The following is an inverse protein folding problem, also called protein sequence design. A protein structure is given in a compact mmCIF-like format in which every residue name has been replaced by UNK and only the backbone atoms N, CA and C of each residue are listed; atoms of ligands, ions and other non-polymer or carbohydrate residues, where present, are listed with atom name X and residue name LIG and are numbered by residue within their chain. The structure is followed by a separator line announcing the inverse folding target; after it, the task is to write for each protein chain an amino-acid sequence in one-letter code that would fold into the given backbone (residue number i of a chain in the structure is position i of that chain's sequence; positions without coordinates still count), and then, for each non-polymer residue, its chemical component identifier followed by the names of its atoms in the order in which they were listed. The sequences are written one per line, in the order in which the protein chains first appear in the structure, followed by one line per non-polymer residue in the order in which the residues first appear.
data_IF_334358377761
#
_entry.id   IF_334358377761
#
_cell.length_a   1.000
_cell.length_b   1.000
_cell.length_c   1.000
_cell.angle_alpha   90.00
_cell.angle_beta   90.00
_cell.angle_gamma   90.00
#
_symmetry.space_group_name_H-M   'P 1'
#
loop_
_entity.id
_entity.type
_entity.pdbx_description
1 polymer ?
#
# COMPACT_ATOMS: atom_id res chain seq x y z
N UNK A 1 -12.10 78.08 42.48
CA UNK A 1 -12.92 78.75 41.88
C UNK A 1 -13.88 78.70 40.92
N UNK A 2 -14.98 78.43 41.34
CA UNK A 2 -16.04 78.77 40.84
C UNK A 2 -16.62 78.35 39.42
N UNK A 3 -17.15 77.60 38.82
CA UNK A 3 -18.76 77.60 39.33
C UNK A 3 -19.42 76.66 38.21
N UNK A 4 -20.24 76.09 38.24
CA UNK A 4 -21.91 75.80 38.95
C UNK A 4 -23.07 76.60 37.43
N UNK A 5 -23.75 75.77 37.13
CA UNK A 5 -25.26 75.82 36.83
C UNK A 5 -25.59 75.25 35.60
N UNK A 6 -26.28 74.66 35.55
CA UNK A 6 -28.04 73.97 35.21
C UNK A 6 -28.10 74.85 34.10
N UNK A 7 -29.27 74.17 33.39
CA UNK A 7 -30.48 72.96 33.49
C UNK A 7 -31.14 72.68 31.94
N UNK A 8 -31.94 72.30 32.33
CA UNK A 8 -33.78 71.79 31.95
C UNK A 8 -33.80 70.78 30.12
N UNK A 9 -34.20 70.35 30.56
CA UNK A 9 -34.99 69.47 29.92
C UNK A 9 -35.90 70.05 28.63
N UNK A 10 -35.91 69.49 27.99
CA UNK A 10 -36.96 68.92 26.53
C UNK A 10 -37.48 67.28 26.42
N UNK A 11 -38.38 66.97 26.82
CA UNK A 11 -39.28 65.74 26.63
C UNK A 11 -40.06 65.98 24.43
N UNK A 12 -39.35 65.26 23.91
CA UNK A 12 -40.64 65.07 22.96
C UNK A 12 -40.65 63.58 22.33
N UNK A 13 -41.53 63.02 22.75
CA UNK A 13 -41.81 61.56 22.14
C UNK A 13 -42.14 61.58 20.54
N UNK A 14 -41.31 60.96 20.02
CA UNK A 14 -42.25 60.47 18.51
C UNK A 14 -42.11 59.07 18.34
N UNK A 15 -42.99 58.25 18.46
CA UNK A 15 -43.08 57.20 18.10
C UNK A 15 -43.30 57.19 16.81
N UNK A 16 -42.29 56.41 16.17
CA UNK A 16 -41.85 55.52 14.61
C UNK A 16 -42.36 54.12 14.43
N UNK A 17 -43.26 53.86 14.68
CA UNK A 17 -43.45 52.83 13.94
C UNK A 17 -42.96 51.92 12.61
N UNK A 18 -41.59 52.05 12.68
CA UNK A 18 -40.42 51.19 11.27
C UNK A 18 -41.19 49.35 11.34
N UNK A 19 -41.88 48.93 10.35
CA UNK A 19 -41.86 47.32 10.14
C UNK A 19 -40.19 47.08 9.72
N UNK A 20 -39.60 46.49 10.87
CA UNK A 20 -38.48 45.87 10.72
C UNK A 20 -38.46 44.50 9.93
N UNK A 21 -38.55 44.61 8.92
CA UNK A 21 -37.84 43.27 8.15
C UNK A 21 -36.92 42.31 8.61
N UNK A 22 -36.84 41.56 9.71
CA UNK A 22 -36.01 40.57 9.99
C UNK A 22 -35.58 40.34 8.80
N UNK A 23 -34.27 40.27 8.12
CA UNK A 23 -33.44 39.92 7.34
C UNK A 23 -33.04 38.47 8.37
N UNK A 24 -33.76 37.51 7.84
CA UNK A 24 -32.99 36.16 8.56
C UNK A 24 -31.89 35.72 7.74
N UNK A 25 -31.00 36.25 8.05
CA UNK A 25 -29.94 35.76 7.92
C UNK A 25 -29.86 33.98 7.91
N UNK A 26 -29.77 33.47 6.81
CA UNK A 26 -29.61 32.08 6.44
C UNK A 26 -28.20 31.54 7.32
N UNK A 27 -27.56 31.74 8.18
CA UNK A 27 -26.59 30.44 8.03
C UNK A 27 -27.07 29.61 7.51
N UNK A 28 -25.95 29.35 6.24
CA UNK A 28 -25.46 28.62 5.75
C UNK A 28 -24.43 27.82 6.58
N UNK A 29 -25.54 26.38 7.30
CA UNK A 29 -24.82 25.68 8.27
C UNK A 29 -24.02 24.61 7.04
N UNK A 30 -23.07 25.50 6.29
CA UNK A 30 -22.11 24.38 5.81
C UNK A 30 -21.51 23.41 7.23
N UNK A 31 -21.96 22.51 7.23
CA UNK A 31 -21.58 21.25 8.14
C UNK A 31 -19.95 20.84 7.64
N UNK A 32 -19.38 21.37 8.30
CA UNK A 32 -17.88 21.18 7.98
C UNK A 32 -17.59 20.03 8.13
N UNK A 33 -17.80 18.63 7.42
CA UNK A 33 -17.48 17.41 7.57
C UNK A 33 -16.34 17.61 7.90
N UNK A 34 -16.34 17.19 9.92
CA UNK A 34 -14.52 17.08 10.19
C UNK A 34 -14.26 15.84 9.33
N UNK A 35 -12.84 16.46 8.82
CA UNK A 35 -12.20 15.66 8.33
C UNK A 35 -10.84 15.76 9.44
N UNK A 36 -10.50 13.92 8.95
CA UNK A 36 -9.49 13.49 9.67
C UNK A 36 -8.08 13.47 8.72
N UNK A 37 -6.86 13.79 8.91
CA UNK A 37 -5.48 13.98 8.38
C UNK A 37 -4.77 12.56 8.44
N UNK A 38 -4.57 12.49 6.74
CA UNK A 38 -4.35 11.24 6.83
C UNK A 38 -3.04 11.38 5.79
N UNK A 39 -1.91 10.19 6.02
CA UNK A 39 -1.25 10.08 5.15
C UNK A 39 -0.38 8.75 4.39
N UNK A 40 0.21 9.09 3.24
CA UNK A 40 0.29 7.96 2.47
C UNK A 40 1.41 8.64 1.34
N UNK A 41 2.12 7.40 0.89
CA UNK A 41 3.23 7.23 -0.05
C UNK A 41 3.04 7.67 -1.57
N UNK A 42 2.98 8.65 -2.18
CA UNK A 42 3.18 8.68 -3.51
C UNK A 42 4.32 8.53 -4.48
N UNK A 43 4.44 8.01 -5.42
CA UNK A 43 5.47 7.71 -6.64
C UNK A 43 5.23 8.47 -7.61
N UNK A 44 6.16 9.29 -7.77
CA UNK A 44 6.39 9.85 -9.52
C UNK A 44 6.96 8.45 -10.31
N UNK A 45 6.03 7.93 -11.03
CA UNK A 45 6.65 6.67 -12.37
C UNK A 45 7.19 7.62 -13.45
N UNK A 46 7.15 8.87 -13.92
CA UNK A 46 7.47 9.57 -15.20
C UNK A 46 9.20 9.86 -14.89
N UNK A 47 9.29 8.79 -14.01
CA UNK A 47 10.88 9.08 -13.87
C UNK A 47 12.14 9.20 -15.01
N UNK A 48 12.49 9.59 -15.25
CA UNK A 48 13.60 9.79 -16.25
C UNK A 48 15.08 9.53 -15.45
N UNK A 49 16.03 9.01 -16.73
CA UNK A 49 17.22 8.85 -16.11
C UNK A 49 17.95 10.44 -16.10
N UNK A 50 18.74 10.76 -15.24
CA UNK A 50 19.33 11.79 -15.11
C UNK A 50 18.45 13.54 -14.92
N UNK A 51 17.59 13.66 -14.77
CA UNK A 51 16.36 14.69 -14.75
C UNK A 51 16.63 15.19 -13.05
N UNK A 52 17.11 16.34 -13.17
CA UNK A 52 16.31 16.94 -12.07
C UNK A 52 15.01 16.57 -11.32
N UNK A 53 14.46 16.30 -10.69
CA UNK A 53 12.97 15.77 -10.26
C UNK A 53 12.44 16.89 -10.13
N UNK A 54 11.24 17.20 -10.72
CA UNK A 54 10.78 18.26 -10.27
C UNK A 54 10.02 18.52 -9.15
N UNK A 55 9.35 19.55 -8.37
CA UNK A 55 8.69 19.79 -6.92
C UNK A 55 7.34 19.57 -7.91
N UNK A 56 6.72 18.65 -6.49
CA UNK A 56 5.48 18.62 -6.68
C UNK A 56 4.86 19.51 -5.92
N UNK A 57 4.06 20.25 -5.98
CA UNK A 57 3.59 21.27 -5.26
C UNK A 57 1.71 20.69 -5.14
N UNK A 58 1.37 21.14 -3.40
CA UNK A 58 0.13 20.69 -3.04
C UNK A 58 -0.94 21.12 -4.06
N UNK A 59 -1.00 22.17 -4.52
CA UNK A 59 -1.77 22.42 -5.50
C UNK A 59 -2.09 22.31 -6.83
N UNK A 60 -0.67 21.29 -7.42
CA UNK A 60 -0.86 20.34 -8.25
C UNK A 60 -1.62 18.78 -8.45
N UNK A 61 -1.74 18.58 -6.67
CA UNK A 61 -2.32 17.21 -6.90
C UNK A 61 -3.72 17.54 -6.34
N UNK A 62 -4.53 16.74 -7.15
CA UNK A 62 -6.39 16.69 -6.85
C UNK A 62 -6.28 15.00 -5.81
N UNK A 63 -6.86 14.97 -5.11
CA UNK A 63 -7.94 13.77 -4.64
C UNK A 63 -8.93 14.05 -4.22
N UNK A 64 -9.63 12.87 -4.86
CA UNK A 64 -10.91 12.48 -4.49
C UNK A 64 -11.27 11.31 -3.80
N UNK A 65 -12.27 11.52 -2.93
CA UNK A 65 -12.44 10.06 -2.06
C UNK A 65 -14.36 9.92 -2.31
N UNK A 66 -14.41 9.31 -3.57
CA UNK A 66 -15.66 9.17 -3.81
C UNK A 66 -15.91 10.37 -4.55
N UNK A 67 -16.84 10.89 -4.32
CA UNK A 67 -17.45 12.40 -4.74
C UNK A 67 -16.82 13.77 -4.64
N UNK A 68 -16.55 13.35 -3.23
CA UNK A 68 -15.48 14.23 -2.30
C UNK A 68 -14.62 14.88 -2.96
N UNK A 69 -14.28 16.36 -3.34
CA UNK A 69 -12.77 16.44 -3.61
C UNK A 69 -12.02 16.60 -2.09
N UNK A 70 -11.11 16.26 -1.86
CA UNK A 70 -10.27 16.42 -0.79
C UNK A 70 -9.37 17.63 -1.25
N UNK A 71 -8.92 18.30 0.10
CA UNK A 71 -7.85 19.17 0.02
C UNK A 71 -6.01 18.70 0.61
N UNK A 72 -5.80 18.47 -0.45
CA UNK A 72 -3.94 18.14 -0.20
C UNK A 72 -3.35 19.73 0.90
N UNK A 73 -2.64 19.30 2.09
CA UNK A 73 -2.35 19.98 3.00
C UNK A 73 -0.69 19.89 2.90
N UNK A 74 -0.18 19.04 2.55
CA UNK A 74 1.45 19.05 2.34
C UNK A 74 1.48 17.97 1.02
N UNK A 75 2.72 18.18 0.36
CA UNK A 75 3.39 17.09 -0.26
C UNK A 75 4.70 17.40 -0.03
N UNK A 76 5.08 16.31 0.50
CA UNK A 76 6.68 16.30 0.92
C UNK A 76 7.80 15.83 -0.03
N UNK A 77 8.85 15.70 -0.52
CA UNK A 77 9.76 14.46 -0.92
C UNK A 77 10.88 13.76 0.16
N UNK A 78 10.42 12.88 -0.16
CA UNK A 78 11.25 11.38 0.59
C UNK A 78 12.67 12.01 0.26
N UNK A 79 13.01 12.88 0.77
CA UNK A 79 14.71 12.96 0.65
C UNK A 79 15.03 13.50 1.87
N UNK A 80 16.98 13.61 2.23
CA UNK A 80 16.69 14.23 3.00
C UNK A 80 16.34 13.80 4.45
N UNK A 81 16.58 14.94 5.25
CA UNK A 81 15.40 14.41 6.31
C UNK A 81 14.34 13.72 6.50
N UNK A 82 13.86 13.27 5.32
CA UNK A 82 12.29 12.93 4.97
C UNK A 82 12.64 11.62 4.33
N UNK A 83 14.02 10.72 4.27
CA UNK A 83 14.31 10.03 3.54
C UNK A 83 14.29 8.35 3.91
N UNK A 84 13.67 8.23 5.46
CA UNK A 84 13.81 7.47 5.89
C UNK A 84 13.03 6.26 5.40
N UNK A 85 13.80 5.01 5.23
CA UNK A 85 12.88 3.73 4.15
C UNK A 85 12.89 2.82 5.40
N UNK A 86 12.13 1.62 5.95
CA UNK A 86 12.21 0.06 6.02
C UNK A 86 11.51 -0.28 5.08
N UNK A 87 13.03 -1.47 4.36
CA UNK A 87 12.97 -2.06 2.95
C UNK A 87 13.18 -3.38 3.83
N UNK A 88 12.09 -4.63 2.98
CA UNK A 88 12.07 -6.17 3.39
C UNK A 88 12.19 -6.57 2.34
N UNK A 89 13.27 -7.32 2.15
CA UNK A 89 14.10 -8.11 0.93
C UNK A 89 13.28 -9.30 0.94
N UNK A 90 12.01 -9.34 0.34
CA UNK A 90 11.22 -10.79 0.78
C UNK A 90 11.39 -11.71 -0.31
N UNK A 91 12.10 -13.46 -0.12
CA UNK A 91 12.46 -14.02 -1.45
C UNK A 91 11.49 -15.33 -0.79
N UNK A 92 10.49 -16.32 -1.96
CA UNK A 92 10.03 -17.36 -2.06
C UNK A 92 11.19 -18.67 -1.58
N UNK A 93 11.10 -19.27 -0.57
CA UNK A 93 12.04 -20.32 -0.45
C UNK A 93 11.46 -21.68 -1.59
N UNK A 94 10.47 -21.47 -1.98
CA UNK A 94 9.77 -22.61 -3.22
C UNK A 94 10.46 -21.56 -4.60
N UNK A 95 11.45 -21.11 -4.66
CA UNK A 95 11.65 -20.53 -5.91
C UNK A 95 12.90 -21.48 -6.43
N UNK A 96 13.17 -21.84 -7.52
CA UNK A 96 14.14 -22.36 -8.43
C UNK A 96 15.65 -21.55 -8.30
N UNK A 97 16.06 -22.73 -7.77
CA UNK A 97 17.88 -22.23 -7.44
C UNK A 97 18.78 -21.50 -8.40
N UNK A 98 18.33 -21.67 -9.64
CA UNK A 98 19.02 -20.98 -10.59
C UNK A 98 18.91 -19.01 -10.57
N UNK A 99 17.81 -18.96 -9.55
CA UNK A 99 18.28 -17.45 -9.22
C UNK A 99 19.14 -17.27 -8.62
N UNK A 100 20.03 -18.13 -7.89
CA UNK A 100 21.60 -17.75 -7.68
C UNK A 100 22.24 -16.89 -8.58
N UNK A 101 21.85 -17.34 -9.89
CA UNK A 101 22.68 -16.49 -10.66
C UNK A 101 22.54 -14.69 -10.32
N UNK A 102 20.97 -14.18 -10.02
CA UNK A 102 20.48 -13.17 -9.83
C UNK A 102 20.88 -12.71 -8.29
N UNK A 103 21.26 -13.66 -7.48
CA UNK A 103 21.59 -13.24 -6.02
C UNK A 103 22.48 -11.89 -5.68
N UNK A 104 23.59 -11.69 -6.87
CA UNK A 104 24.29 -10.90 -6.96
C UNK A 104 24.01 -9.33 -6.91
N UNK A 105 23.11 -9.50 -7.81
CA UNK A 105 22.32 -8.39 -8.38
C UNK A 105 21.46 -7.93 -6.99
N UNK A 106 20.78 -8.32 -6.07
CA UNK A 106 20.31 -8.32 -5.05
C UNK A 106 21.13 -7.76 -3.96
N UNK A 107 22.31 -8.43 -3.60
CA UNK A 107 23.25 -7.64 -2.41
C UNK A 107 24.13 -6.55 -3.01
N UNK A 108 24.56 -6.17 -4.40
CA UNK A 108 24.91 -5.15 -4.53
C UNK A 108 23.57 -3.43 -4.35
N UNK A 109 22.01 -4.65 -5.19
CA UNK A 109 21.55 -3.29 -4.56
C UNK A 109 21.31 -3.21 -3.21
N UNK A 110 21.22 -3.92 -2.22
CA UNK A 110 21.42 -3.51 -0.40
C UNK A 110 22.26 -3.17 -0.18
N UNK A 111 23.30 -3.31 -1.01
CA UNK A 111 24.94 -2.33 -0.65
C UNK A 111 24.72 -1.41 -0.93
N UNK A 112 24.22 -0.75 -2.11
CA UNK A 112 24.19 0.22 -2.63
C UNK A 112 22.88 1.21 -1.58
N UNK A 113 21.94 0.79 -0.94
CA UNK A 113 21.27 1.56 -0.04
C UNK A 113 21.50 2.80 0.58
N UNK A 114 21.31 4.09 0.72
CA UNK A 114 21.42 5.08 1.51
C UNK A 114 21.20 4.43 3.23
N UNK A 115 22.38 5.23 3.77
CA UNK A 115 22.27 5.16 5.28
C UNK A 115 20.47 5.27 5.94
N UNK A 116 20.10 6.29 5.33
CA UNK A 116 18.60 6.15 5.73
C UNK A 116 17.98 5.37 5.55
N UNK A 117 18.18 4.14 4.61
CA UNK A 117 17.04 2.93 4.43
C UNK A 117 17.56 1.55 5.41
N UNK A 118 17.22 1.48 6.27
CA UNK A 118 17.15 0.09 7.04
C UNK A 118 17.00 -1.71 6.44
N UNK A 119 17.89 -1.85 6.32
CA UNK A 119 17.48 -3.70 5.26
C UNK A 119 16.93 -4.45 5.89
N UNK A 120 15.78 -5.31 5.86
CA UNK A 120 15.85 -6.96 6.25
C UNK A 120 15.63 -7.82 5.85
N UNK A 121 16.04 -8.71 5.91
CA UNK A 121 15.65 -10.24 5.11
C UNK A 121 14.95 -11.39 5.12
N UNK A 122 13.99 -11.94 4.94
CA UNK A 122 13.12 -12.50 5.02
C UNK A 122 12.72 -13.94 3.94
N UNK A 123 12.33 -14.78 4.48
CA UNK A 123 12.19 -16.10 3.45
C UNK A 123 10.79 -16.67 3.59
N UNK A 124 10.16 -16.67 2.60
CA UNK A 124 8.52 -17.84 2.75
C UNK A 124 8.98 -18.67 2.66
N UNK A 125 8.39 -19.21 3.65
CA UNK A 125 7.77 -20.85 3.68
C UNK A 125 7.04 -21.41 4.68
N UNK A 126 6.22 -22.39 3.93
CA UNK A 126 4.98 -22.81 4.82
C UNK A 126 3.52 -21.70 5.46
N UNK A 127 3.25 -20.88 4.62
CA UNK A 127 2.28 -19.69 4.81
C UNK A 127 2.89 -18.90 6.04
N UNK A 128 4.26 -18.92 6.05
CA UNK A 128 4.84 -17.81 6.78
C UNK A 128 5.83 -17.18 6.50
N UNK A 129 6.62 -16.71 7.20
CA UNK A 129 7.79 -15.67 7.75
C UNK A 129 8.85 -16.21 8.40
N UNK A 130 10.38 -16.41 7.88
CA UNK A 130 11.50 -16.36 8.52
C UNK A 130 11.95 -15.38 8.23
N UNK A 131 12.27 -14.34 9.06
CA UNK A 131 13.28 -13.02 9.31
C UNK A 131 14.75 -13.89 9.52
N UNK A 132 15.43 -13.78 8.27
CA UNK A 132 16.70 -14.16 8.87
C UNK A 132 18.03 -12.69 9.07
N UNK A 133 17.09 -11.56 8.82
CA UNK A 133 18.42 -9.81 9.44
C UNK A 133 16.93 -9.69 9.74
N UNK A 134 16.71 -8.83 10.48
CA UNK A 134 16.16 -7.82 11.43
C UNK A 134 16.67 -6.42 10.52
N UNK A 135 16.13 -5.46 10.83
CA UNK A 135 16.56 -4.01 10.00
C UNK A 135 17.55 -3.48 10.37
N UNK A 136 18.34 -3.03 9.57
CA UNK A 136 19.93 -2.78 10.07
C UNK A 136 20.33 -1.92 8.83
N UNK A 137 20.76 -0.81 9.22
CA UNK A 137 21.77 0.03 8.26
C UNK A 137 22.90 -0.16 8.13
N UNK A 138 23.02 -2.18 8.89
CA UNK A 138 24.69 -2.28 8.05
C UNK A 138 24.54 -3.14 6.89
N UNK A 139 23.83 -2.54 5.79
CA UNK A 139 23.88 -3.24 4.43
C UNK A 139 24.78 -3.99 3.76
N UNK A 140 26.14 -4.51 4.46
CA UNK A 140 27.04 -5.66 4.16
C UNK A 140 26.22 -6.69 5.13
N UNK A 141 25.84 -6.87 6.02
CA UNK A 141 25.40 -7.95 7.32
C UNK A 141 24.34 -8.32 6.25
N UNK A 142 22.90 -7.37 5.85
CA UNK A 142 22.15 -8.03 5.13
C UNK A 142 22.45 -8.32 4.36
N UNK A 143 23.55 -7.89 3.02
CA UNK A 143 23.55 -8.39 2.01
C UNK A 143 24.24 -10.03 2.22
N UNK A 144 25.10 -10.31 3.07
CA UNK A 144 25.49 -11.79 3.35
C UNK A 144 23.85 -12.50 3.90
N UNK A 145 23.36 -12.05 4.39
CA UNK A 145 22.28 -12.98 4.63
C UNK A 145 21.08 -13.75 3.34
N UNK A 146 21.52 -12.93 2.54
CA UNK A 146 20.29 -13.36 1.25
C UNK A 146 21.33 -14.53 1.34
N UNK A 147 20.89 -15.52 0.97
CA UNK A 147 20.96 -17.10 0.78
C UNK A 147 19.99 -17.37 -0.45
N UNK A 148 20.76 -18.51 -1.15
CA UNK A 148 19.59 -19.39 -1.70
C UNK A 148 18.60 -19.85 -1.17
N UNK A 149 17.13 -19.92 -2.16
CA UNK A 149 16.24 -20.49 -1.62
C UNK A 149 16.22 -22.03 -1.44
N UNK A 150 15.42 -22.52 -0.98
CA UNK A 150 15.78 -24.14 -0.44
C UNK A 150 15.77 -24.76 -1.66
N UNK A 151 14.67 -24.24 -2.76
CA UNK A 151 13.75 -25.26 -4.16
C UNK A 151 13.29 -26.10 -3.45
N UNK A 152 12.53 -25.77 -2.39
CA UNK A 152 11.61 -27.13 -1.57
C UNK A 152 10.08 -26.54 -1.94
N UNK A 153 9.24 -27.47 -2.41
CA UNK A 153 7.90 -26.81 -2.05
C UNK A 153 6.93 -27.71 -1.26
N UNK A 154 6.13 -27.29 -0.96
CA UNK A 154 5.39 -28.07 -0.12
C UNK A 154 3.36 -27.46 0.01
N UNK A 155 2.66 -28.49 0.26
CA UNK A 155 1.30 -27.99 -0.12
C UNK A 155 0.86 -26.92 1.04
N UNK A 156 1.84 -26.61 1.76
CA UNK A 156 1.18 -25.37 3.10
C UNK A 156 1.97 -24.08 1.97
N UNK A 157 2.31 -24.08 1.51
CA UNK A 157 3.10 -22.85 0.91
C UNK A 157 2.43 -21.73 0.73
N UNK A 158 1.77 -21.00 0.48
CA UNK A 158 1.21 -19.18 0.58
C UNK A 158 2.11 -18.06 0.33
N UNK A 159 2.22 -17.73 -0.19
CA UNK A 159 3.62 -16.39 -0.95
C UNK A 159 2.63 -15.36 -0.12
N UNK A 160 1.23 -15.04 -0.44
CA UNK A 160 0.22 -14.56 0.29
C UNK A 160 -0.05 -14.07 1.42
N UNK A 161 0.05 -15.40 2.23
CA UNK A 161 -0.15 -15.25 3.90
C UNK A 161 1.18 -15.01 4.14
N UNK A 162 2.12 -15.56 4.13
CA UNK A 162 3.49 -15.12 4.11
C UNK A 162 3.39 -13.66 4.04
N UNK A 163 3.13 -12.41 3.04
CA UNK A 163 3.13 -11.36 3.10
C UNK A 163 2.33 -10.92 4.12
N UNK A 164 1.61 -11.54 4.43
CA UNK A 164 0.32 -11.04 5.49
C UNK A 164 0.86 -11.30 6.75
N UNK A 165 1.51 -11.48 6.95
CA UNK A 165 2.15 -12.68 8.27
C UNK A 165 3.50 -11.31 8.45
N UNK A 166 3.99 -10.88 7.36
CA UNK A 166 5.34 -9.61 7.32
C UNK A 166 4.51 -8.84 7.67
N UNK A 167 3.70 -8.11 7.39
CA UNK A 167 3.11 -6.64 7.31
C UNK A 167 2.27 -7.38 8.92
N UNK A 168 1.66 -7.74 9.32
CA UNK A 168 0.93 -7.95 10.30
C UNK A 168 2.16 -7.80 11.66
N UNK A 169 3.40 -8.61 11.38
CA UNK A 169 4.17 -8.52 12.07
C UNK A 169 5.40 -7.57 13.01
N UNK A 170 5.40 -6.53 11.78
CA UNK A 170 6.08 -5.05 11.02
C UNK A 170 4.96 -4.15 12.16
N UNK A 171 6.55 -3.74 13.05
CA UNK A 171 5.96 -2.71 14.06
C UNK A 171 5.70 -1.10 13.14
N UNK A 172 4.58 -0.52 13.72
CA UNK A 172 4.29 0.45 13.01
C UNK A 172 5.06 1.77 13.70
N UNK A 173 5.39 2.57 12.39
CA UNK A 173 6.72 3.74 12.20
C UNK A 173 6.68 4.78 11.25
N UNK A 174 6.28 5.84 11.64
CA UNK A 174 6.12 6.84 10.98
C UNK A 174 6.96 7.52 9.47
N UNK A 175 7.25 5.93 8.77
CA UNK A 175 8.30 6.07 8.00
C UNK A 175 7.92 5.57 6.85
N UNK A 176 8.27 5.53 5.31
CA UNK A 176 8.13 4.59 4.60
C UNK A 176 8.45 3.07 4.57
N UNK A 177 7.40 2.38 4.05
CA UNK A 177 7.28 0.95 4.41
C UNK A 177 7.00 -0.22 3.20
N UNK A 178 8.29 -0.92 2.76
CA UNK A 178 8.29 -1.24 1.31
C UNK A 178 8.84 -2.75 1.59
N UNK A 179 8.47 -3.62 0.63
CA UNK A 179 8.72 -4.96 0.56
C UNK A 179 8.72 -5.15 -0.82
N UNK A 180 10.49 -5.75 -0.99
CA UNK A 180 10.75 -6.45 -2.58
C UNK A 180 10.32 -8.09 -2.31
N UNK A 181 9.07 -8.53 -2.85
CA UNK A 181 9.03 -9.62 -3.22
C UNK A 181 9.72 -10.13 -4.51
N UNK A 182 10.36 -11.37 -3.86
CA UNK A 182 11.07 -12.48 -5.09
C UNK A 182 10.25 -13.82 -4.98
N UNK A 183 9.25 -14.18 -5.98
CA UNK A 183 8.20 -14.92 -5.75
C UNK A 183 7.65 -15.28 -7.00
N UNK A 184 7.24 -17.09 -7.36
CA UNK A 184 6.38 -17.28 -8.57
C UNK A 184 4.32 -16.58 -8.60
N UNK A 185 4.67 -16.68 -7.04
CA UNK A 185 2.96 -15.97 -6.57
C UNK A 185 2.47 -17.41 -6.86
N UNK A 186 2.41 -18.42 -6.77
CA UNK A 186 1.69 -19.42 -6.95
C UNK A 186 1.25 -20.16 -5.07
N UNK A 187 0.42 -20.06 -4.83
CA UNK A 187 -0.71 -20.24 -3.92
C UNK A 187 -0.74 -21.61 -4.17
N UNK A 188 0.08 -22.34 -3.40
CA UNK A 188 0.37 -23.87 -3.04
C UNK A 188 -1.17 -24.83 -2.11
N UNK A 189 -1.03 -23.63 -1.37
CA UNK A 189 -2.10 -23.98 -0.01
C UNK A 189 -3.58 -23.76 -0.91
N UNK A 190 -3.81 -23.05 -1.73
CA UNK A 190 -5.26 -23.19 -2.06
C UNK A 190 -5.35 -23.73 -3.40
N UNK A 191 -4.07 -24.10 -4.00
CA UNK A 191 -3.92 -25.42 -5.42
C UNK A 191 -4.48 -26.58 -5.07
N UNK A 192 -3.71 -27.49 -3.89
CA UNK A 192 -3.99 -28.54 -3.43
C UNK A 192 -5.55 -28.74 -3.30
N UNK A 193 -6.09 -29.46 -4.24
CA UNK A 193 -7.46 -29.86 -4.13
C UNK A 193 -7.93 -30.45 -2.55
N UNK A 194 -6.94 -30.86 -1.50
CA UNK A 194 -7.39 -31.66 -0.35
C UNK A 194 -7.49 -30.30 0.34
N UNK A 195 -6.90 -29.33 0.37
CA UNK A 195 -7.06 -28.44 0.76
C UNK A 195 -8.24 -27.66 0.30
N UNK A 196 -8.63 -27.40 -0.73
CA UNK A 196 -9.65 -26.76 -1.47
C UNK A 196 -11.52 -27.62 -0.86
N UNK A 197 -11.20 -28.99 -0.62
CA UNK A 197 -12.40 -29.52 0.40
C UNK A 197 -12.83 -28.73 1.77
N UNK A 198 -11.79 -28.56 2.12
CA UNK A 198 -11.47 -28.22 3.77
C UNK A 198 -12.20 -27.05 3.97
N UNK A 199 -12.10 -25.81 2.61
CA UNK A 199 -12.19 -24.21 3.00
C UNK A 199 -13.77 -24.09 2.11
N UNK A 200 -13.90 -25.09 1.39
CA UNK A 200 -15.21 -24.61 0.92
C UNK A 200 -16.38 -24.83 2.01
N UNK A 201 -16.91 -23.37 2.40
CA UNK A 201 -18.09 -23.26 3.30
C UNK A 201 -19.31 -24.38 2.56
N UNK A 202 -19.46 -25.40 3.64
CA UNK A 202 -20.21 -26.05 2.71
C UNK A 202 -21.59 -25.78 3.33
N UNK A 203 -22.34 -24.88 2.87
CA UNK A 203 -23.65 -24.26 2.35
C UNK A 203 -24.56 -25.26 1.84
N UNK A 204 -24.82 -26.92 2.33
CA UNK A 204 -25.68 -27.31 1.71
C UNK A 204 -25.77 -28.60 2.13
N UNK A 205 -27.05 -28.78 3.46
CA UNK A 205 -27.68 -30.01 3.50
C UNK A 205 -27.94 -31.61 3.08
N UNK A 206 -26.77 -32.21 3.53
CA UNK A 206 -26.63 -33.36 2.98
C UNK A 206 -27.74 -34.05 3.04
N UNK A 207 -28.91 -34.52 1.22
CA UNK A 207 -29.62 -35.04 1.48
C UNK A 207 -29.07 -36.87 1.19
N UNK A 208 -28.93 -37.70 1.79
CA UNK A 208 -28.92 -38.91 1.74
C UNK A 208 -29.07 -39.30 0.43
N UNK A 209 -28.62 -40.20 -0.32
CA UNK A 209 -29.05 -40.89 -1.37
C UNK A 209 -28.47 -40.34 -3.04
N UNK A 210 -27.77 -39.55 -2.99
CA UNK A 210 -26.77 -39.43 -4.57
C UNK A 210 -25.69 -39.98 -4.42
N UNK A 211 -25.22 -41.13 -5.22
CA UNK A 211 -23.79 -41.32 -5.59
C UNK A 211 -23.02 -40.58 -6.30
N UNK A 212 -22.04 -40.31 -6.06
CA UNK A 212 -20.81 -39.22 -6.57
C UNK A 212 -20.94 -39.44 -8.04
N UNK A 213 -21.54 -38.61 -8.43
CA UNK A 213 -21.15 -38.47 -9.92
C UNK A 213 -19.89 -37.50 -10.17
N UNK A 214 -18.77 -38.19 -10.38
CA UNK A 214 -17.26 -37.21 -11.08
C UNK A 214 -17.67 -36.29 -11.84
N UNK A 215 -18.86 -35.00 -11.60
CA UNK A 215 -18.41 -33.82 -12.19
C UNK A 215 -16.76 -33.50 -12.09
N UNK A 216 -16.23 -34.01 -13.17
CA UNK A 216 -15.11 -33.23 -13.30
C UNK A 216 -15.33 -31.86 -13.67
N UNK A 217 -16.05 -30.88 -12.78
CA UNK A 217 -15.47 -29.76 -12.90
C UNK A 217 -14.24 -29.33 -13.10
N UNK A 218 -13.56 -28.87 -14.81
CA UNK A 218 -13.10 -28.77 -15.05
C UNK A 218 -12.76 -27.23 -14.79
N UNK A 219 -12.93 -27.05 -12.76
CA UNK A 219 -12.33 -25.66 -12.18
C UNK A 219 -11.30 -25.05 -13.26
N UNK A 220 -12.06 -24.03 -14.02
CA UNK A 220 -10.37 -22.53 -14.21
C UNK A 220 -9.75 -22.92 -13.26
N UNK A 221 -8.73 -22.63 -12.57
CA UNK A 221 -8.07 -21.81 -11.15
C UNK A 221 -7.78 -20.78 -11.45
N UNK A 222 -9.10 -20.21 -10.43
CA UNK A 222 -8.65 -18.72 -10.40
C UNK A 222 -7.90 -18.30 -9.78
N UNK A 223 -7.71 -16.78 -9.15
CA UNK A 223 -7.08 -16.29 -8.21
C UNK A 223 -6.72 -16.82 -7.12
N UNK A 224 -6.24 -17.00 -6.03
CA UNK A 224 -6.02 -16.80 -4.82
C UNK A 224 -7.08 -16.21 -4.06
N UNK A 225 -7.95 -16.10 -3.40
CA UNK A 225 -8.96 -14.97 -2.47
C UNK A 225 -8.25 -14.29 -1.37
N UNK A 226 -6.47 -15.25 -1.00
CA UNK A 226 -5.44 -14.05 -0.25
C UNK A 226 -4.57 -13.45 -0.90
N UNK A 227 -4.35 -13.53 -2.49
CA UNK A 227 -4.56 -12.10 -2.87
C UNK A 227 -5.17 -10.78 -2.57
N UNK A 228 -6.85 -10.61 -2.69
CA UNK A 228 -7.06 -9.53 -1.65
C UNK A 228 -6.90 -9.42 -0.96
N UNK A 229 -6.21 -10.52 0.15
CA UNK A 229 -6.26 -10.07 1.84
C UNK A 229 -5.11 -9.30 1.55
N UNK A 230 -3.92 -10.15 0.79
CA UNK A 230 -2.83 -9.49 1.33
C UNK A 230 -2.44 -8.01 0.54
N UNK A 231 -3.75 -8.04 -0.48
CA UNK A 231 -3.36 -6.14 -1.22
C UNK A 231 -4.10 -5.64 -0.01
N UNK A 232 -5.25 -5.64 0.51
CA UNK A 232 -5.78 -4.72 1.25
C UNK A 232 -5.15 -4.58 2.72
N UNK A 233 -4.45 -5.89 3.15
CA UNK A 233 -3.35 -5.93 4.25
C UNK A 233 -2.14 -4.76 3.72
N UNK A 234 -1.70 -4.70 2.83
CA UNK A 234 -0.34 -4.05 2.12
C UNK A 234 -0.84 -2.63 2.72
N UNK A 235 -2.33 -2.43 2.06
CA UNK A 235 -2.85 -0.60 1.79
C UNK A 235 -3.50 -0.56 3.03
N UNK A 236 -3.87 -1.61 4.20
CA UNK A 236 -4.67 -0.79 5.68
C UNK A 236 -3.44 -0.26 6.44
N UNK A 237 -2.03 -0.97 6.00
CA UNK A 237 -0.78 -0.57 7.15
C UNK A 237 -0.12 0.11 6.38
N UNK A 238 -0.44 0.55 5.02
CA UNK A 238 0.43 1.91 4.30
C UNK A 238 1.92 1.13 4.02
N UNK A 239 2.25 -0.36 3.67
CA UNK A 239 3.34 -0.93 2.72
C UNK A 239 3.08 -1.01 1.30
N UNK A 240 4.30 -0.29 1.01
CA UNK A 240 4.38 -0.60 -0.75
C UNK A 240 4.70 -2.11 -0.92
N UNK A 241 4.25 -2.58 -1.84
CA UNK A 241 5.03 -3.81 -2.06
C UNK A 241 5.22 -3.87 -3.85
N UNK A 242 6.56 -4.18 -4.15
CA UNK A 242 7.42 -4.74 -5.25
C UNK A 242 7.36 -6.08 -5.61
N UNK A 243 7.42 -6.48 -6.73
CA UNK A 243 7.42 -8.06 -6.38
C UNK A 243 8.66 -7.59 -8.19
N UNK A 244 9.61 -9.19 -7.76
CA UNK A 244 10.31 -9.46 -9.18
C UNK A 244 9.55 -10.84 -9.37
N UNK A 245 9.12 -11.01 -10.47
CA UNK A 245 9.03 -12.90 -10.70
C UNK A 245 10.05 -13.78 -10.65
N UNK A 246 9.81 -14.38 -10.14
CA UNK A 246 11.03 -15.90 -10.03
C UNK A 246 10.40 -16.90 -10.19
N UNK A 247 10.90 -17.96 -10.92
CA UNK A 247 10.80 -19.44 -11.41
C UNK A 247 10.58 -20.25 -9.89
N UNK A 248 9.63 -20.77 -9.90
CA UNK A 248 9.77 -22.18 -8.77
C UNK A 248 10.31 -22.75 -9.34
N UNK A 249 10.83 -23.90 -8.07
CA UNK A 249 11.53 -25.31 -8.42
C UNK A 249 9.69 -26.13 -9.56
N UNK A 250 10.57 -27.38 -9.94
CA UNK A 250 9.92 -27.86 -10.79
C UNK A 250 8.78 -27.62 -11.98
N UNK A 251 8.54 -26.15 -12.04
CA UNK A 251 7.24 -25.35 -12.79
C UNK A 251 8.35 -24.96 -13.81
N UNK A 252 9.10 -24.85 -14.23
CA UNK A 252 9.91 -24.77 -15.72
C UNK A 252 8.61 -25.55 -17.03
N UNK A 253 7.94 -24.86 -17.42
CA UNK A 253 7.02 -25.28 -18.70
C UNK A 253 6.17 -26.47 -18.41
N UNK A 254 5.38 -26.49 -17.01
CA UNK A 254 4.71 -27.78 -16.74
C UNK A 254 3.33 -27.03 -16.63
N UNK A 255 2.90 -25.81 -16.18
CA UNK A 255 2.15 -24.93 -16.01
C UNK A 255 1.92 -23.28 -16.52
N UNK A 256 1.95 -23.27 -17.86
CA UNK A 256 1.68 -21.82 -18.07
C UNK A 256 0.64 -20.93 -17.39
N UNK A 257 -0.24 -21.70 -16.78
CA UNK A 257 -1.93 -20.73 -16.69
C UNK A 257 -1.59 -20.65 -15.27
N UNK A 258 -0.90 -21.50 -14.49
CA UNK A 258 -0.69 -21.31 -12.79
C UNK A 258 0.21 -20.15 -12.77
N UNK A 259 1.16 -20.19 -13.36
CA UNK A 259 2.65 -19.53 -13.73
C UNK A 259 1.99 -17.62 -14.05
N UNK A 260 0.81 -17.78 -15.02
CA UNK A 260 -0.02 -16.50 -15.23
C UNK A 260 -0.77 -16.10 -14.22
N UNK A 261 -1.06 -16.72 -13.54
CA UNK A 261 -2.28 -16.44 -12.27
C UNK A 261 -1.53 -15.82 -10.77
N UNK A 262 -0.23 -16.54 -10.51
CA UNK A 262 0.58 -16.33 -9.71
C UNK A 262 1.32 -14.83 -10.65
N UNK A 263 2.08 -14.57 -11.13
CA UNK A 263 2.15 -13.15 -11.70
C UNK A 263 1.35 -12.67 -11.83
N UNK A 264 0.01 -12.94 -11.82
CA UNK A 264 -1.34 -11.91 -12.08
C UNK A 264 -1.78 -11.29 -10.61
N UNK A 265 -1.16 -12.22 -10.03
CA UNK A 265 -1.70 -11.83 -8.35
C UNK A 265 -0.33 -10.98 -7.68
N UNK A 266 0.95 -11.48 -7.53
CA UNK A 266 1.77 -10.59 -7.41
C UNK A 266 1.48 -9.59 -8.05
N UNK A 267 1.03 -9.35 -9.18
CA UNK A 267 0.97 -7.75 -10.13
C UNK A 267 0.06 -7.04 -9.42
N UNK A 268 -0.89 -7.24 -9.16
CA UNK A 268 -2.82 -7.15 -8.45
C UNK A 268 -1.98 -6.60 -6.93
N UNK A 269 -1.15 -7.27 -6.14
CA UNK A 269 -0.82 -6.58 -5.31
C UNK A 269 0.33 -4.93 -5.10
N UNK A 270 1.25 -5.34 -6.39
CA UNK A 270 1.99 -4.23 -6.24
C UNK A 270 1.19 -2.85 -6.65
N UNK A 271 0.39 -3.10 -7.84
CA UNK A 271 -0.15 -2.00 -8.55
C UNK A 271 -1.59 -1.51 -7.44
N UNK A 272 -2.38 -2.23 -6.84
CA UNK A 272 -2.98 -1.83 -5.46
C UNK A 272 -2.51 -0.86 -4.58
N UNK A 273 -1.45 -1.70 -4.15
CA UNK A 273 -0.66 -0.94 -3.01
C UNK A 273 0.56 0.35 -3.48
N UNK A 274 0.49 0.81 -4.61
CA UNK A 274 1.33 1.72 -5.39
C UNK A 274 2.81 0.78 -5.36
N UNK A 275 2.69 -0.03 -5.49
CA UNK A 275 4.61 -0.76 -6.03
C UNK A 275 4.49 -0.94 -7.39
N UNK A 276 5.77 -1.59 -7.79
CA UNK A 276 5.74 -1.96 -9.03
C UNK A 276 5.80 -3.69 -9.08
N UNK A 277 5.57 -4.05 -10.61
CA UNK A 277 5.59 -5.34 -10.28
C UNK A 277 6.96 -6.04 -12.07
N UNK A 278 7.90 -6.50 -11.87
CA UNK A 278 8.72 -6.84 -12.96
C UNK A 278 8.43 -8.14 -12.97
N UNK A 279 7.77 -8.61 -14.35
CA UNK A 279 7.59 -9.56 -14.59
C UNK A 279 8.28 -9.60 -16.08
N UNK A 280 8.47 -10.74 -16.44
CA UNK A 280 9.16 -10.56 -17.81
C UNK A 280 8.85 -11.80 -18.84
N UNK A 281 7.69 -12.30 -19.31
CA UNK A 281 7.00 -12.99 -19.79
C UNK A 281 8.08 -14.01 -20.45
N UNK A 282 8.95 -14.59 -19.72
CA UNK A 282 9.84 -15.86 -20.29
C UNK A 282 10.24 -16.32 -18.87
N UNK A 283 10.47 -17.68 -19.04
CA UNK A 283 11.03 -18.73 -17.45
C UNK A 283 11.81 -18.18 -17.04
N UNK A 284 13.10 -17.57 -17.56
CA UNK A 284 14.86 -17.36 -16.75
C UNK A 284 14.55 -16.03 -16.93
N UNK A 285 15.15 -15.54 -15.79
CA UNK A 285 15.31 -14.01 -15.95
C UNK A 285 16.98 -14.25 -15.84
N UNK A 286 17.82 -13.46 -17.06
CA UNK A 286 19.16 -13.60 -17.09
C UNK A 286 19.96 -12.43 -15.93
N UNK A 287 19.30 -11.43 -15.49
CA UNK A 287 19.74 -10.45 -14.32
C UNK A 287 18.48 -9.87 -13.83
N UNK A 288 18.45 -9.65 -12.48
CA UNK A 288 17.69 -8.91 -11.58
C UNK A 288 17.75 -7.18 -11.61
N UNK A 289 19.07 -6.94 -12.75
CA UNK A 289 19.95 -5.42 -12.69
C UNK A 289 18.74 -4.76 -12.77
N UNK A 290 18.41 -4.72 -13.61
CA UNK A 290 17.65 -3.82 -14.94
C UNK A 290 16.02 -3.16 -13.84
N UNK A 291 15.74 -4.51 -13.43
CA UNK A 291 14.36 -4.34 -12.52
C UNK A 291 15.45 -3.33 -10.90
N UNK A 292 16.09 -3.30 -10.61
CA UNK A 292 16.34 -3.42 -9.16
C UNK A 292 16.97 -1.66 -9.52
N UNK A 293 17.67 -1.71 -10.39
CA UNK A 293 18.44 0.10 -10.67
C UNK A 293 16.28 0.83 -11.19
N UNK A 294 15.50 0.43 -11.61
CA UNK A 294 14.16 0.88 -11.82
C UNK A 294 13.64 1.11 -10.66
N UNK A 295 13.67 0.10 -10.02
CA UNK A 295 13.13 0.11 -8.09
C UNK A 295 13.54 0.98 -7.34
N UNK A 296 15.46 1.47 -7.70
CA UNK A 296 15.95 2.31 -7.11
C UNK A 296 15.77 3.42 -8.03
N UNK A 297 15.26 4.13 -8.60
CA UNK A 297 14.77 5.69 -9.34
C UNK A 297 13.44 5.55 -8.28
N UNK A 298 12.74 4.33 -8.35
CA UNK A 298 10.86 4.41 -7.60
C UNK A 298 11.61 5.12 -6.41
N UNK A 299 12.06 4.49 -5.68
CA UNK A 299 12.21 5.09 -3.97
C UNK A 299 12.83 6.41 -3.59
N UNK A 300 13.83 6.98 -5.30
CA UNK A 300 14.11 7.74 -5.09
C UNK A 300 13.06 8.88 -5.14
N UNK A 301 12.33 8.79 -6.14
CA UNK A 301 11.13 9.82 -6.73
C UNK A 301 9.65 9.26 -5.86
N UNK A 302 9.41 9.52 -4.47
CA UNK A 302 8.56 8.93 -3.63
C UNK A 302 8.06 10.44 -2.99
N UNK A 303 6.96 11.14 -2.70
CA UNK A 303 6.73 11.75 -1.75
C UNK A 303 6.08 11.40 -0.46
N UNK A 304 5.85 12.18 0.42
CA UNK A 304 4.85 12.20 1.42
C UNK A 304 3.53 12.84 1.25
N UNK A 305 2.34 12.38 0.91
CA UNK A 305 0.53 13.22 0.52
C UNK A 305 0.49 13.17 2.18
N UNK A 306 -0.43 14.60 2.60
CA UNK A 306 -1.04 14.70 3.53
C UNK A 306 -2.09 15.52 2.59
N UNK A 307 -3.84 15.27 3.66
CA UNK A 307 -4.25 15.12 3.05
C UNK A 307 -5.88 15.19 3.82
N UNK A 308 -6.77 16.03 4.26
CA UNK A 308 -7.67 15.68 5.03
C UNK A 308 -9.02 15.02 4.39
N UNK A 309 -9.25 13.21 4.70
CA UNK A 309 -10.14 12.62 4.54
C UNK A 309 -11.25 12.67 4.85
N UNK A 310 -12.70 12.40 4.64
CA UNK A 310 -13.76 12.33 5.11
C UNK A 310 -14.24 10.99 5.96
N UNK A 311 -13.89 10.90 7.31
CA UNK A 311 -14.36 9.84 8.21
C UNK A 311 -15.42 9.48 7.92
N UNK A 312 -15.77 7.83 8.16
CA UNK A 312 -16.56 7.33 8.08
C UNK A 312 -17.01 6.76 9.22
N UNK A 313 -18.63 6.28 9.72
CA UNK A 313 -18.80 5.60 11.17
C UNK A 313 -18.13 4.72 12.02
N UNK A 314 -17.27 4.29 11.07
CA UNK A 314 -16.65 3.19 11.38
C UNK A 314 -14.47 3.00 10.61
N UNK A 315 -14.20 3.53 11.34
CA UNK A 315 -12.74 3.24 10.62
C UNK A 315 -12.17 2.17 9.43
N UNK A 316 -11.85 2.31 8.91
CA UNK A 316 -11.66 1.14 7.59
C UNK A 316 -10.43 1.72 6.75
N UNK A 317 -10.41 1.34 5.13
CA UNK A 317 -9.99 1.56 4.00
C UNK A 317 -11.16 2.00 3.15
N UNK A 318 -10.40 3.12 2.60
CA UNK A 318 -11.77 3.97 1.30
C UNK A 318 -10.72 4.45 -0.21
N UNK A 319 -11.28 4.35 -0.70
CA UNK A 319 -10.96 4.45 -1.83
C UNK A 319 -10.55 5.77 -2.36
N UNK A 320 -9.81 6.15 -2.99
CA UNK A 320 -8.40 7.20 -3.33
C UNK A 320 -8.62 7.68 -4.39
N UNK A 321 -8.74 8.47 -5.28
CA UNK A 321 -8.03 8.54 -6.59
C UNK A 321 -6.97 9.68 -6.93
N UNK A 322 -5.88 9.62 -6.83
CA UNK A 322 -4.99 11.01 -6.97
C UNK A 322 -4.71 11.58 -8.55
N UNK A 323 -4.74 12.33 -8.86
CA UNK A 323 -4.22 12.85 -10.17
C UNK A 323 -3.55 13.86 -9.99
N UNK A 324 -2.91 14.41 -10.86
CA UNK A 324 -1.94 15.67 -11.09
C UNK A 324 -2.46 16.52 -12.37
N UNK A 325 -2.18 18.03 -12.48
CA UNK A 325 -2.35 18.70 -13.30
C UNK A 325 -0.87 18.58 -14.19
N UNK A 326 -0.02 18.43 -13.23
CA UNK A 326 1.48 18.64 -14.09
C UNK A 326 1.41 17.44 -15.27
N UNK A 327 2.01 17.72 -16.16
CA UNK A 327 2.59 17.31 -17.58
C UNK A 327 3.27 15.95 -17.27
N UNK A 328 4.56 16.66 -16.45
CA UNK A 328 5.76 15.95 -16.03
C UNK A 328 5.66 15.07 -14.89
N UNK A 329 4.50 14.94 -14.22
CA UNK A 329 4.43 13.59 -13.29
C UNK A 329 3.39 12.55 -13.66
N UNK A 330 3.24 11.45 -13.59
CA UNK A 330 2.59 10.23 -13.25
C UNK A 330 2.77 9.30 -12.45
N UNK A 331 1.60 10.14 -11.60
CA UNK A 331 1.78 9.31 -9.78
C UNK A 331 0.88 7.90 -9.85
N UNK A 332 1.96 7.12 -9.25
CA UNK A 332 1.33 5.94 -9.01
C UNK A 332 1.09 5.65 -7.14
N UNK A 333 0.15 5.24 -6.79
CA UNK A 333 -0.33 5.53 -5.18
C UNK A 333 -1.04 4.28 -5.05
N UNK A 334 -1.07 3.77 -3.95
CA UNK A 334 -2.30 2.79 -3.05
C UNK A 334 -3.59 2.90 -3.30
N UNK A 335 -4.00 2.44 -3.94
CA UNK A 335 -5.98 2.10 -4.63
C UNK A 335 -6.86 3.02 -3.18
N UNK A 336 -6.53 2.05 -1.63
CA UNK A 336 -7.02 3.09 -0.75
C UNK A 336 -6.33 2.92 0.37
N UNK A 337 -6.71 4.22 0.88
CA UNK A 337 -5.79 4.27 2.61
C UNK A 337 -6.53 3.79 3.62
N UNK A 338 -6.08 3.68 4.30
CA UNK A 338 -6.80 3.26 6.35
C UNK A 338 -7.03 5.12 6.65
N UNK A 339 -8.48 5.42 7.09
CA UNK A 339 -9.18 6.46 7.49
C UNK A 339 -9.90 6.14 8.98
N UNK A 340 -9.19 6.33 9.94
CA UNK A 340 -9.99 6.38 11.35
C UNK A 340 -11.09 7.21 11.78
N UNK A 341 -11.72 6.91 12.51
CA UNK A 341 -13.15 7.42 12.41
C UNK A 341 -12.94 8.80 13.43
N UNK A 342 -13.76 10.22 12.92
CA UNK A 342 -13.20 11.38 13.68
C UNK A 342 -13.01 11.44 15.27
N UNK A 343 -13.47 10.42 15.99
CA UNK A 343 -12.95 10.55 17.99
C UNK A 343 -11.74 9.22 18.14
N UNK A 344 -11.12 8.79 16.85
CA UNK A 344 -9.80 8.30 16.99
C UNK A 344 -8.79 9.24 16.84
N UNK A 345 -9.01 9.86 15.62
CA UNK A 345 -8.12 11.28 15.25
C UNK A 345 -7.22 12.02 16.17
N UNK A 346 -8.41 12.14 17.02
CA UNK A 346 -8.46 13.57 17.84
C UNK A 346 -7.62 13.02 19.30
N UNK A 347 -6.36 13.77 19.01
CA UNK A 347 -5.17 13.13 20.73
C UNK A 347 -6.05 13.38 21.88
N UNK A 348 -6.41 12.23 22.40
CA UNK A 348 -7.14 12.51 23.88
C UNK A 348 -6.23 13.64 24.64
N UNK A 349 -7.00 14.61 24.60
CA UNK A 349 -6.22 15.72 25.67
C UNK A 349 -6.15 14.56 26.71
N UNK A 350 -4.52 15.13 27.03
CA UNK A 350 -3.95 14.89 28.36
C UNK A 350 -3.62 15.95 29.46
#
# INVERSE_FOLDING_TARGET
MNSLRHLLALLITLTLVGSGAQIASSQENSGASSTVQVHMVITDEAVRDNTEIPILHPENVQIKQGKNVLKVSQVIPARGDNAALQLFILIDDTCDTSIGNNLNDLRDFVNAQPATTVVGVAYMSNATVQIVQNFTADHAATAKAIRLPRGSVSSMDSPYLSLISLIKGWPEQKVRREVLMVSDGIDRLRSDPTTRAAYSPSYGRATRGAMPTTSMSTGMATMSPDVDTASTTAQRYGVIVHGIYATGVGRAGRNAWEAQLGQGGVGKIADESGGEYFSLGTPNLVSFKPYLDRLQRVLDNQYYLVFGAVPKNKAGLQRVNISTAATDFEIAAADNVWVPTASEATPAKK
#
